data_IF_494749861038
#
_entry.id   IF_494749861038
#
_cell.length_a   1.000
_cell.length_b   1.000
_cell.length_c   1.000
_cell.angle_alpha   90.00
_cell.angle_beta   90.00
_cell.angle_gamma   90.00
#
_symmetry.space_group_name_H-M   'P 1'
#
loop_
_entity.id
_entity.type
_entity.pdbx_description
1 polymer ?
#
# COMPACT_ATOMS: atom_id res chain seq x y z
N UNK A 1 6.66 13.39 -29.54
CA UNK A 1 5.66 12.93 -28.57
C UNK A 1 4.38 13.27 -28.51
N UNK A 2 3.57 12.23 -28.35
CA UNK A 2 2.14 12.59 -27.60
C UNK A 2 2.30 12.60 -26.33
N UNK A 3 1.60 13.54 -25.92
CA UNK A 3 0.90 13.75 -24.06
C UNK A 3 0.64 12.57 -23.60
N UNK A 4 0.06 11.70 -24.58
CA UNK A 4 -0.51 10.45 -24.25
C UNK A 4 0.13 9.02 -24.28
N UNK A 5 1.11 9.53 -25.11
CA UNK A 5 2.20 8.05 -24.71
C UNK A 5 3.25 8.67 -23.63
N UNK A 6 3.15 9.88 -23.14
CA UNK A 6 4.14 10.27 -22.25
C UNK A 6 3.69 9.45 -20.26
N UNK A 7 1.90 10.03 -20.88
CA UNK A 7 1.03 9.27 -19.81
C UNK A 7 1.12 8.43 -19.24
N UNK A 8 1.19 7.31 -20.25
CA UNK A 8 1.22 5.86 -20.71
C UNK A 8 2.26 5.54 -20.00
N UNK A 9 3.44 6.20 -19.96
CA UNK A 9 4.70 5.47 -19.58
C UNK A 9 5.03 5.50 -17.90
N UNK A 10 4.15 7.41 -17.85
CA UNK A 10 4.62 7.40 -16.36
C UNK A 10 3.55 6.69 -15.34
N UNK A 11 2.65 5.89 -15.94
CA UNK A 11 1.53 5.65 -14.96
C UNK A 11 1.66 3.52 -15.30
N UNK A 12 2.23 3.54 -16.00
CA UNK A 12 3.14 1.78 -16.14
C UNK A 12 4.11 1.89 -15.49
N UNK A 13 5.29 2.83 -14.54
CA UNK A 13 6.17 2.94 -14.61
C UNK A 13 5.18 3.29 -12.48
N UNK A 14 4.70 3.84 -12.58
CA UNK A 14 4.45 3.87 -10.94
C UNK A 14 3.10 2.55 -11.00
N UNK A 15 2.21 1.70 -11.68
CA UNK A 15 2.14 0.48 -11.46
C UNK A 15 2.91 -0.31 -11.09
N UNK A 16 4.30 -0.68 -11.65
CA UNK A 16 5.33 -1.62 -11.11
C UNK A 16 5.83 -1.26 -10.26
N UNK A 17 5.98 0.27 -9.84
CA UNK A 17 6.30 0.83 -8.08
C UNK A 17 5.42 0.11 -7.51
N UNK A 18 4.68 0.45 -7.71
CA UNK A 18 3.06 -0.34 -6.34
C UNK A 18 3.18 -1.32 -6.82
N UNK A 19 3.18 -1.85 -7.63
CA UNK A 19 3.09 -3.66 -7.28
C UNK A 19 4.74 -4.26 -6.36
N UNK A 20 5.82 -3.39 -6.80
CA UNK A 20 6.86 -4.51 -6.22
C UNK A 20 6.94 -4.47 -4.81
N UNK A 21 7.04 -2.66 -4.50
CA UNK A 21 6.71 -2.03 -3.23
C UNK A 21 5.52 -3.16 -1.98
N UNK A 22 4.61 -3.31 -2.59
CA UNK A 22 3.72 -4.36 -2.17
C UNK A 22 3.84 -5.82 -1.89
N UNK A 23 4.91 -6.23 -3.06
CA UNK A 23 5.87 -7.73 -3.18
C UNK A 23 6.55 -7.37 -1.56
N UNK A 24 7.00 -6.73 -1.58
CA UNK A 24 8.22 -6.66 -0.54
C UNK A 24 7.74 -5.98 0.69
N UNK A 25 6.89 -5.51 1.22
CA UNK A 25 6.16 -5.20 2.16
C UNK A 25 4.94 -6.14 2.71
N UNK A 26 4.76 -6.81 1.68
CA UNK A 26 3.59 -8.57 1.94
C UNK A 26 3.91 -8.91 3.66
N UNK A 27 4.99 -9.30 3.86
CA UNK A 27 5.48 -9.95 5.43
C UNK A 27 4.94 -8.90 6.21
N UNK A 28 5.52 -7.64 6.22
CA UNK A 28 5.27 -6.92 7.12
C UNK A 28 3.94 -6.44 7.30
N UNK A 29 3.03 -6.62 6.31
CA UNK A 29 1.49 -6.34 6.28
C UNK A 29 0.75 -7.50 6.89
N UNK A 30 1.41 -8.40 6.51
CA UNK A 30 0.76 -9.56 7.26
C UNK A 30 0.99 -9.34 8.75
N UNK A 31 2.18 -9.32 9.41
CA UNK A 31 2.57 -9.40 10.86
C UNK A 31 1.80 -8.15 11.79
N UNK A 32 1.61 -7.40 10.84
CA UNK A 32 0.71 -5.87 11.63
C UNK A 32 -0.65 -6.12 11.63
N UNK A 33 -1.41 -7.02 10.17
CA UNK A 33 -3.04 -7.19 10.36
C UNK A 33 -2.68 -8.60 11.78
N UNK A 34 -1.93 -9.52 11.77
CA UNK A 34 -2.29 -10.60 12.60
C UNK A 34 -2.22 -10.05 14.03
N UNK A 35 -1.09 -8.61 14.12
CA UNK A 35 -1.15 -8.49 15.43
C UNK A 35 -2.55 -7.52 16.03
N UNK A 36 -3.10 -6.67 15.12
CA UNK A 36 -4.41 -6.50 14.86
C UNK A 36 -5.53 -7.45 15.44
N UNK A 37 -5.62 -8.36 14.43
CA UNK A 37 -6.41 -9.38 14.69
C UNK A 37 -6.49 -10.58 16.49
N UNK A 38 -5.63 -10.38 16.83
CA UNK A 38 -5.27 -10.66 18.04
C UNK A 38 -5.03 -9.84 19.49
N UNK A 39 -5.04 -8.29 19.10
CA UNK A 39 -4.63 -7.88 19.84
C UNK A 39 -5.96 -6.43 20.25
N UNK A 40 -6.09 -5.90 18.80
CA UNK A 40 -7.21 -5.28 18.76
C UNK A 40 -6.37 -3.89 18.15
N UNK A 41 -7.13 -3.09 17.27
CA UNK A 41 -6.38 -2.33 17.16
C UNK A 41 -5.72 -0.69 17.86
N UNK A 42 -4.60 -0.50 17.91
CA UNK A 42 -3.86 0.44 18.64
C UNK A 42 -4.92 1.54 18.81
N UNK A 43 -4.86 2.25 19.96
CA UNK A 43 -5.25 3.90 19.73
C UNK A 43 -6.60 3.51 19.48
N UNK A 44 -7.18 2.55 19.36
CA UNK A 44 -8.86 2.61 18.83
C UNK A 44 -9.60 3.27 20.00
N UNK A 45 -9.59 3.61 21.31
CA UNK A 45 -9.62 4.29 22.37
C UNK A 45 -10.01 5.27 22.24
N UNK A 46 -8.93 6.11 20.95
CA UNK A 46 -9.25 7.68 20.82
C UNK A 46 -9.40 7.83 19.84
N UNK A 47 -10.08 7.25 18.89
CA UNK A 47 -10.88 7.65 17.57
C UNK A 47 -12.70 8.46 17.91
N UNK A 48 -12.01 9.21 17.52
CA UNK A 48 -13.70 10.51 17.23
C UNK A 48 -14.12 9.72 16.03
N UNK A 49 -15.16 9.72 16.00
CA UNK A 49 -16.56 9.43 15.17
C UNK A 49 -17.68 10.98 14.89
#
# INVERSE_FOLDING_TARGET
MSRAAEDGVRNAVAAAKALQWKSENAAALQSSNAYVEKHGLPLDEFRQF
#
